data_IF_962844946765
#
_entry.id   IF_962844946765
#
_cell.length_a   1.000
_cell.length_b   1.000
_cell.length_c   1.000
_cell.angle_alpha   90.00
_cell.angle_beta   90.00
_cell.angle_gamma   90.00
#
_symmetry.space_group_name_H-M   'P 1'
#
loop_
_entity.id
_entity.type
_entity.pdbx_description
1 polymer ?
#
# COMPACT_ATOMS: atom_id res chain seq x y z
N UNK A 1 -4.93 33.81 0.23
CA UNK A 1 -3.73 33.42 1.42
C UNK A 1 -4.41 32.05 1.25
N UNK A 2 -5.63 31.95 1.78
CA UNK A 2 -6.46 30.40 2.08
C UNK A 2 -6.14 29.54 0.96
N UNK A 3 -6.61 29.96 0.02
CA UNK A 3 -6.31 29.17 -1.21
C UNK A 3 -5.06 27.89 -1.54
N UNK A 4 -3.99 29.03 -1.32
CA UNK A 4 -2.90 28.75 -1.34
C UNK A 4 -1.96 27.49 -0.35
N UNK A 5 -2.52 28.10 0.95
CA UNK A 5 -2.47 26.61 2.25
C UNK A 5 -3.64 25.53 2.12
N UNK A 6 -4.49 25.70 1.35
CA UNK A 6 -5.00 24.20 0.94
C UNK A 6 -4.47 23.68 -0.21
N UNK A 7 -4.18 23.95 -1.43
CA UNK A 7 -3.00 23.49 -2.13
C UNK A 7 -1.91 23.10 -1.48
N UNK A 8 -1.41 23.65 -1.12
CA UNK A 8 0.24 22.58 0.13
C UNK A 8 -0.23 22.01 1.04
N UNK A 9 -1.41 21.66 1.49
CA UNK A 9 -1.58 21.04 2.25
C UNK A 9 -2.37 19.63 1.36
N UNK A 10 -2.96 19.85 0.57
CA UNK A 10 -3.55 18.75 -0.54
C UNK A 10 -2.56 18.06 -1.39
N UNK A 11 -1.29 19.07 -1.64
CA UNK A 11 -0.64 17.83 -2.29
C UNK A 11 0.49 17.37 -1.54
N UNK A 12 1.10 17.86 -0.25
CA UNK A 12 1.53 17.48 0.57
C UNK A 12 2.29 16.30 0.79
N UNK A 13 0.74 15.82 1.21
CA UNK A 13 1.29 13.91 0.90
C UNK A 13 1.38 13.14 -0.41
N UNK A 14 2.40 12.85 -0.53
CA UNK A 14 2.63 12.59 -1.86
C UNK A 14 1.88 10.90 -2.30
N UNK A 15 0.85 10.89 -1.80
CA UNK A 15 0.06 9.98 -2.09
C UNK A 15 -0.62 9.62 -3.68
N UNK A 16 0.41 8.75 -4.45
CA UNK A 16 0.28 8.11 -6.07
C UNK A 16 -0.50 7.43 -5.57
N UNK A 17 -1.40 6.83 -4.84
CA UNK A 17 -2.17 5.84 -5.11
C UNK A 17 -3.24 5.73 -5.50
N UNK A 18 -4.02 4.64 -6.14
CA UNK A 18 -5.58 4.61 -5.87
C UNK A 18 -6.17 6.07 -6.73
N UNK A 19 -5.83 6.97 -7.35
CA UNK A 19 -6.30 8.24 -8.00
C UNK A 19 -6.30 9.07 -7.04
N UNK A 20 -5.85 9.15 -5.84
CA UNK A 20 -5.76 10.00 -4.47
C UNK A 20 -5.09 11.42 -4.86
N UNK A 21 -4.18 11.30 -5.64
CA UNK A 21 -3.58 12.51 -6.56
C UNK A 21 -4.39 13.36 -7.16
N UNK A 22 -5.04 12.74 -7.99
CA UNK A 22 -5.89 13.41 -9.22
C UNK A 22 -7.16 14.09 -8.34
N UNK A 23 -7.81 13.19 -7.28
CA UNK A 23 -9.07 13.71 -6.48
C UNK A 23 -8.77 14.83 -5.79
N UNK A 24 -7.24 15.39 -5.11
CA UNK A 24 -6.68 15.92 -4.70
C UNK A 24 -6.56 17.43 -5.43
N UNK A 25 -5.97 17.27 -6.63
CA UNK A 25 -5.54 18.03 -7.92
C UNK A 25 -7.30 19.05 -7.99
N UNK A 26 -8.18 17.62 -8.60
CA UNK A 26 -9.69 18.22 -8.46
C UNK A 26 -10.44 19.26 -7.55
N UNK A 27 -10.05 18.81 -5.93
CA UNK A 27 -10.39 19.90 -5.12
C UNK A 27 -9.84 20.84 -5.28
N UNK A 28 -8.74 20.94 -5.61
CA UNK A 28 -7.79 22.30 -5.67
C UNK A 28 -8.64 23.84 -6.79
N UNK A 29 -8.50 22.72 -8.16
CA UNK A 29 -8.94 23.36 -9.33
C UNK A 29 -10.77 23.89 -8.66
N UNK A 30 -11.43 23.45 -8.37
CA UNK A 30 -12.84 23.25 -7.87
C UNK A 30 -13.12 24.75 -6.76
N UNK A 31 -11.93 24.15 -5.77
CA UNK A 31 -11.93 25.68 -4.54
C UNK A 31 -11.93 26.88 -5.29
N UNK A 32 -10.85 26.44 -6.46
CA UNK A 32 -9.77 27.81 -6.64
C UNK A 32 -11.19 28.49 -7.73
N UNK A 33 -12.06 27.57 -7.97
CA UNK A 33 -13.32 28.52 -8.90
C UNK A 33 -14.47 28.68 -8.15
N UNK A 34 -14.18 28.83 -6.90
CA UNK A 34 -15.45 29.56 -5.79
C UNK A 34 -16.48 28.67 -5.55
N UNK A 35 -16.53 27.25 -6.37
CA UNK A 35 -17.51 26.52 -5.77
C UNK A 35 -17.09 25.14 -4.43
N UNK A 36 -17.55 26.51 -3.44
CA UNK A 36 -17.06 25.69 -2.32
C UNK A 36 -17.85 24.46 -1.71
N UNK A 37 -19.29 24.60 -2.28
CA UNK A 37 -20.18 23.19 -1.83
C UNK A 37 -19.72 21.76 -2.30
N UNK A 38 -19.58 21.69 -3.80
CA UNK A 38 -18.70 20.67 -4.55
C UNK A 38 -17.33 21.15 -3.94
N UNK A 39 -16.68 21.27 -3.80
CA UNK A 39 -15.16 21.25 -3.21
C UNK A 39 -15.26 20.58 -1.92
N UNK A 40 -15.86 21.19 -0.97
CA UNK A 40 -16.54 20.24 0.51
C UNK A 40 -16.52 18.87 -0.02
N UNK A 41 -18.13 18.61 -1.26
CA UNK A 41 -18.49 17.29 -1.47
C UNK A 41 -17.52 16.43 -1.70
N UNK A 42 -16.43 16.61 -2.46
CA UNK A 42 -15.30 16.09 -3.60
C UNK A 42 -13.98 15.97 -1.78
N UNK A 43 -14.38 16.26 -1.27
CA UNK A 43 -13.33 16.18 0.22
C UNK A 43 -13.67 15.26 1.14
N UNK A 44 -15.19 15.17 1.25
CA UNK A 44 -15.61 14.26 2.06
C UNK A 44 -15.37 12.76 0.92
N UNK A 45 -15.86 12.60 -0.07
CA UNK A 45 -15.43 11.54 -1.34
C UNK A 45 -13.81 11.08 -0.67
N UNK A 46 -12.34 11.95 -0.80
CA UNK A 46 -11.91 12.16 -1.04
C UNK A 46 -11.21 11.29 0.77
N UNK A 47 -11.80 11.90 1.92
CA UNK A 47 -11.51 11.73 2.86
C UNK A 47 -11.90 9.78 3.14
N UNK A 48 -13.44 9.49 2.89
CA UNK A 48 -13.67 8.36 3.18
C UNK A 48 -12.84 7.44 2.08
N UNK A 49 -12.60 7.68 0.82
CA UNK A 49 -11.20 6.86 0.26
C UNK A 49 -9.89 6.72 0.97
N UNK A 50 -9.29 7.74 1.73
CA UNK A 50 -8.36 7.60 2.26
C UNK A 50 -8.66 6.79 3.64
N UNK A 51 -9.68 7.21 3.99
CA UNK A 51 -10.00 5.68 4.90
C UNK A 51 -9.94 4.06 4.85
N UNK A 52 -10.31 4.47 3.24
CA UNK A 52 -10.59 2.60 2.98
C UNK A 52 -9.29 2.43 2.57
N UNK A 53 -8.55 3.25 2.29
CA UNK A 53 -6.98 2.88 1.80
C UNK A 53 -6.40 2.55 3.00
N UNK A 54 -6.51 3.17 4.08
CA UNK A 54 -5.83 2.57 5.35
C UNK A 54 -6.71 1.44 5.89
N UNK A 55 -7.47 0.79 5.91
CA UNK A 55 -8.16 0.11 6.31
C UNK A 55 -7.59 -1.08 5.75
N UNK A 56 -8.10 -1.44 4.23
CA UNK A 56 -7.00 -2.29 3.45
C UNK A 56 -5.52 -2.48 3.78
N UNK A 57 -4.53 -1.30 3.69
CA UNK A 57 -3.03 -1.28 4.42
C UNK A 57 -3.27 -2.20 5.71
N UNK A 58 -4.22 -2.21 6.45
CA UNK A 58 -4.10 -2.63 8.01
C UNK A 58 -4.51 -4.34 7.56
N UNK A 59 -5.94 -4.44 7.07
CA UNK A 59 -6.13 -6.01 6.75
C UNK A 59 -5.14 -6.99 6.28
N UNK A 60 -4.42 -5.93 5.39
CA UNK A 60 -2.94 -6.69 4.57
C UNK A 60 -1.91 -7.08 5.70
N UNK A 61 -1.61 -6.02 6.10
CA UNK A 61 -1.03 -6.93 7.76
C UNK A 61 -1.20 -7.84 8.36
N UNK A 62 -2.92 -7.68 8.63
CA UNK A 62 -3.53 -8.89 9.44
C UNK A 62 -3.62 -10.35 8.73
N UNK A 63 -3.57 -9.92 7.57
CA UNK A 63 -3.70 -10.92 6.22
C UNK A 63 -2.22 -12.15 6.81
N UNK A 64 -1.32 -11.41 6.36
CA UNK A 64 0.20 -11.63 6.71
C UNK A 64 0.34 -11.99 8.11
N UNK A 65 -0.05 -11.63 8.95
CA UNK A 65 0.10 -12.30 10.44
C UNK A 65 -0.63 -13.45 10.44
N UNK A 66 -1.79 -13.72 10.16
CA UNK A 66 -2.58 -14.93 9.95
C UNK A 66 -1.71 -16.21 9.26
N UNK A 67 -1.21 -15.64 8.25
CA UNK A 67 -0.27 -16.69 7.29
C UNK A 67 0.54 -17.37 7.28
N UNK A 68 1.36 -16.12 8.43
CA UNK A 68 2.47 -16.53 8.97
C UNK A 68 2.24 -17.33 9.97
N UNK A 69 1.51 -17.06 10.82
CA UNK A 69 1.27 -18.10 11.93
C UNK A 69 0.37 -19.84 11.84
N UNK A 70 -0.06 -19.41 10.44
CA UNK A 70 -0.32 -21.03 9.97
C UNK A 70 0.93 -22.06 9.27
N UNK A 71 1.92 -20.75 9.25
CA UNK A 71 3.42 -21.94 8.26
C UNK A 71 3.94 -23.10 8.97
N UNK A 72 3.54 -23.29 10.27
CA UNK A 72 3.96 -24.45 11.47
C UNK A 72 3.06 -25.67 11.80
N UNK A 73 1.57 -25.19 10.96
CA UNK A 73 0.93 -26.36 11.38
C UNK A 73 0.19 -27.33 10.66
N UNK A 74 0.13 -27.14 9.19
CA UNK A 74 0.10 -28.41 8.75
C UNK A 74 1.42 -28.87 7.96
N UNK A 75 2.12 -30.00 8.37
CA UNK A 75 3.40 -30.49 7.95
C UNK A 75 3.04 -31.83 7.33
N UNK A 76 1.46 -32.35 6.98
CA UNK A 76 0.82 -33.37 6.41
C UNK A 76 0.57 -32.98 4.48
N UNK A 77 0.95 -32.11 3.95
CA UNK A 77 0.63 -31.53 2.53
C UNK A 77 1.80 -32.17 1.79
N UNK A 78 1.54 -33.00 1.10
CA UNK A 78 2.55 -33.65 0.00
C UNK A 78 2.83 -32.09 -0.54
N UNK A 79 4.06 -32.16 -0.72
CA UNK A 79 5.04 -31.00 -1.51
C UNK A 79 4.25 -30.73 -2.73
N UNK A 80 3.21 -29.72 -3.07
CA UNK A 80 2.40 -29.46 -4.55
C UNK A 80 4.01 -28.59 -4.82
N UNK A 81 4.40 -29.42 -6.00
CA UNK A 81 4.99 -28.81 -6.97
C UNK A 81 4.32 -27.82 -8.08
N UNK A 82 3.86 -26.92 -7.98
CA UNK A 82 3.79 -25.92 -9.18
C UNK A 82 4.73 -25.63 -10.02
N UNK A 83 4.21 -25.26 -11.28
CA UNK A 83 5.44 -24.61 -12.33
C UNK A 83 4.76 -23.27 -12.27
N UNK A 84 5.70 -22.30 -13.18
CA UNK A 84 5.41 -20.91 -12.77
C UNK A 84 3.95 -20.46 -13.46
N UNK A 85 3.21 -20.76 -14.37
CA UNK A 85 2.31 -20.72 -14.97
C UNK A 85 0.86 -21.44 -13.90
N UNK A 86 0.70 -22.50 -13.29
CA UNK A 86 -0.08 -22.90 -12.41
C UNK A 86 -0.03 -21.93 -10.91
N UNK A 87 1.40 -21.86 -10.95
CA UNK A 87 2.01 -20.31 -9.45
C UNK A 87 0.85 -18.84 -9.85
N UNK A 88 1.04 -19.00 -11.07
CA UNK A 88 0.56 -17.25 -11.63
C UNK A 88 -1.05 -17.48 -11.68
N UNK A 89 -1.71 -18.35 -12.23
CA UNK A 89 -3.05 -18.72 -12.72
C UNK A 89 -3.79 -18.85 -10.67
N UNK A 90 -3.19 -19.74 -9.99
CA UNK A 90 -3.78 -19.67 -8.86
C UNK A 90 -3.39 -18.82 -7.48
N UNK A 91 -3.17 -17.75 -7.93
CA UNK A 91 -2.20 -16.44 -7.39
C UNK A 91 -3.16 -15.31 -8.01
N UNK A 92 -4.07 -15.80 -9.29
CA UNK A 92 -4.20 -14.48 -10.14
C UNK A 92 -3.37 -13.16 -10.26
N UNK A 93 -2.27 -13.64 -10.76
CA UNK A 93 -0.83 -12.63 -11.02
C UNK A 93 -0.43 -12.87 -12.72
N UNK A 94 -0.02 -12.32 -13.12
CA UNK A 94 0.58 -12.39 -14.28
C UNK A 94 2.29 -13.36 -14.45
N UNK A 95 2.60 -14.05 -14.93
CA UNK A 95 3.67 -14.41 -15.10
C UNK A 95 5.31 -13.48 -14.82
N UNK A 96 4.82 -12.21 -15.30
CA UNK A 96 5.53 -11.25 -15.29
C UNK A 96 5.38 -10.50 -14.18
N UNK A 97 4.51 -10.67 -13.03
CA UNK A 97 4.42 -10.39 -12.13
C UNK A 97 5.16 -11.10 -10.88
N UNK A 98 5.41 -12.66 -11.10
CA UNK A 98 6.15 -12.91 -10.87
C UNK A 98 7.66 -12.91 -10.99
N UNK A 99 7.92 -13.39 -12.00
CA UNK A 99 9.13 -12.90 -12.66
C UNK A 99 9.77 -11.53 -11.73
N UNK A 100 8.38 -10.14 -11.90
CA UNK A 100 9.59 -8.89 -11.06
C UNK A 100 9.17 -8.87 -9.81
N UNK A 101 8.30 -9.97 -9.03
CA UNK A 101 8.82 -10.10 -8.13
C UNK A 101 10.26 -11.31 -7.52
N UNK A 102 10.38 -12.07 -8.09
CA UNK A 102 11.55 -12.75 -8.15
C UNK A 102 12.82 -11.73 -8.39
N UNK A 103 12.82 -11.01 -9.24
CA UNK A 103 14.33 -10.19 -9.81
C UNK A 103 14.22 -9.01 -8.75
N UNK A 104 13.55 -8.59 -7.67
CA UNK A 104 13.25 -7.71 -6.94
C UNK A 104 13.92 -8.54 -5.35
N UNK A 105 14.03 -9.94 -5.95
CA UNK A 105 14.60 -10.51 -4.39
C UNK A 105 13.20 -11.01 -3.33
N UNK A 106 12.32 -10.98 -3.34
CA UNK A 106 11.26 -11.20 -2.70
C UNK A 106 10.90 -12.56 -2.39
N UNK A 107 11.31 -13.62 -3.14
CA UNK A 107 11.25 -14.99 -3.27
C UNK A 107 12.61 -15.43 -4.37
N UNK A 108 12.66 -16.77 -3.72
CA UNK A 108 13.91 -17.61 -4.81
C UNK A 108 13.13 -18.96 -5.45
N UNK A 109 13.07 -18.92 -6.64
CA UNK A 109 12.45 -20.53 -6.92
C UNK A 109 13.23 -21.45 -7.33
N UNK A 110 12.95 -22.21 -6.51
CA UNK A 110 13.50 -23.65 -7.15
C UNK A 110 13.51 -24.43 -7.89
N UNK A 111 14.80 -24.82 -8.50
CA UNK A 111 14.76 -26.09 -9.65
C UNK A 111 15.52 -27.36 -9.63
N UNK A 112 14.33 -28.27 -10.23
CA UNK A 112 14.63 -29.68 -10.46
C UNK A 112 15.91 -30.03 -11.50
N UNK A 113 16.64 -31.28 -10.98
CA UNK A 113 17.76 -31.71 -11.65
C UNK A 113 17.57 -31.19 -12.99
N UNK A 114 16.64 -31.56 -13.80
CA UNK A 114 16.25 -31.33 -14.97
C UNK A 114 16.22 -29.82 -15.36
N UNK A 115 16.11 -28.84 -14.39
CA UNK A 115 16.49 -27.64 -14.46
C UNK A 115 14.81 -26.60 -14.89
N UNK A 116 13.95 -27.55 -14.61
CA UNK A 116 12.42 -27.05 -14.87
C UNK A 116 12.18 -26.17 -13.37
N UNK A 117 11.73 -24.95 -13.19
CA UNK A 117 11.30 -24.00 -12.08
C UNK A 117 10.22 -24.72 -11.74
N UNK A 118 10.27 -24.95 -9.70
CA UNK A 118 9.10 -25.54 -9.26
C UNK A 118 8.94 -24.71 -7.97
N UNK A 119 7.63 -24.44 -7.69
CA UNK A 119 6.94 -23.78 -6.78
C UNK A 119 6.69 -24.73 -5.45
N UNK A 120 6.92 -24.87 -4.24
CA UNK A 120 6.18 -25.64 -3.01
C UNK A 120 5.30 -24.70 -2.65
N UNK A 121 4.94 -25.67 -1.24
CA UNK A 121 3.17 -25.27 -0.97
C UNK A 121 4.21 -23.97 -0.09
N UNK A 122 4.95 -23.75 0.51
CA UNK A 122 5.80 -22.97 0.75
C UNK A 122 5.84 -21.45 0.56
N UNK A 123 6.60 -21.45 -0.75
CA UNK A 123 6.65 -20.91 -2.03
C UNK A 123 5.18 -20.25 -1.69
N UNK A 124 4.43 -21.06 -1.87
CA UNK A 124 2.70 -20.14 -2.79
C UNK A 124 2.17 -19.77 -1.24
N UNK A 125 2.76 -20.00 -0.02
CA UNK A 125 2.19 -19.33 1.03
C UNK A 125 2.94 -17.78 1.33
N UNK A 126 4.07 -17.66 1.37
CA UNK A 126 4.94 -16.40 0.76
C UNK A 126 4.49 -15.37 0.15
N UNK A 127 4.24 -16.35 -1.53
CA UNK A 127 3.93 -15.49 -2.50
C UNK A 127 2.10 -15.20 -2.14
N UNK A 128 1.56 -15.68 -1.62
CA UNK A 128 -0.40 -14.82 -0.75
C UNK A 128 0.57 -13.46 0.08
N UNK A 129 1.38 -14.05 0.81
CA UNK A 129 1.57 -12.69 1.37
C UNK A 129 2.24 -11.09 0.90
N UNK A 130 3.12 -12.17 -0.33
CA UNK A 130 3.67 -10.73 -1.27
C UNK A 130 2.47 -10.47 -1.68
N UNK A 131 1.38 -10.95 -2.40
CA UNK A 131 0.75 -10.56 -3.09
C UNK A 131 -0.97 -9.90 -2.46
N UNK A 132 -0.76 -10.11 -0.98
CA UNK A 132 -1.83 -9.62 -0.23
C UNK A 132 -1.46 -7.89 0.04
N UNK A 133 0.33 -7.96 0.49
CA UNK A 133 0.92 -6.80 0.55
C UNK A 133 0.73 -5.81 -0.46
N UNK A 134 0.95 -6.44 -1.71
CA UNK A 134 0.99 -5.55 -3.40
C UNK A 134 -0.12 -5.24 -3.76
N UNK A 135 -1.66 -5.88 -3.32
CA UNK A 135 -2.60 -5.29 -3.25
C UNK A 135 -3.25 -4.01 -2.42
N UNK A 136 -2.48 -3.94 -1.15
CA UNK A 136 -2.81 -2.92 -0.26
C UNK A 136 -1.34 -1.71 -0.39
N UNK A 137 -0.71 -1.73 -2.21
CA UNK A 137 0.17 -0.74 -2.27
C UNK A 137 1.41 -0.65 -1.42
N UNK A 138 1.40 -1.48 -0.25
CA UNK A 138 3.12 -1.44 0.04
C UNK A 138 4.05 -1.37 -1.22
N UNK A 139 5.31 -1.16 -1.38
CA UNK A 139 6.27 -1.17 -1.81
C UNK A 139 7.10 -2.38 -1.73
N UNK A 140 7.53 -2.93 -2.84
CA UNK A 140 8.41 -4.25 -3.19
C UNK A 140 9.50 -3.82 -2.09
N UNK A 141 9.94 -2.77 -1.85
CA UNK A 141 11.18 -2.63 -0.59
C UNK A 141 11.19 -2.77 0.51
N UNK A 142 9.65 -2.29 1.35
CA UNK A 142 9.17 -2.62 2.08
C UNK A 142 8.69 -3.83 2.48
N UNK A 143 8.14 -4.57 1.56
CA UNK A 143 8.13 -5.99 1.25
C UNK A 143 9.41 -7.05 1.82
N UNK A 144 10.25 -6.55 1.69
CA UNK A 144 11.75 -7.31 1.00
C UNK A 144 12.30 -6.58 2.62
N UNK A 145 12.07 -5.52 3.10
CA UNK A 145 12.41 -5.24 4.33
C UNK A 145 11.89 -6.06 5.74
N UNK A 146 10.15 -6.29 5.76
CA UNK A 146 9.74 -7.21 6.31
C UNK A 146 9.98 -8.47 6.34
N UNK A 147 10.14 -9.16 5.34
CA UNK A 147 10.74 -10.47 5.00
C UNK A 147 11.51 -10.90 5.87
N UNK A 148 12.73 -10.04 5.09
CA UNK A 148 14.37 -10.12 6.12
C UNK A 148 14.37 -10.00 7.54
N UNK A 149 13.42 -9.09 8.19
CA UNK A 149 13.30 -9.25 9.66
C UNK A 149 12.68 -10.18 10.21
N UNK A 150 12.00 -10.63 9.41
CA UNK A 150 11.23 -12.31 10.16
C UNK A 150 11.77 -13.18 9.81
N UNK A 151 13.09 -13.68 9.02
CA UNK A 151 13.91 -14.52 8.95
C UNK A 151 14.94 -14.20 10.01
N UNK A 152 15.13 -13.30 10.43
CA UNK A 152 16.08 -13.05 11.40
C UNK A 152 15.44 -12.96 12.87
N UNK A 153 14.47 -12.54 13.03
CA UNK A 153 13.28 -13.28 14.14
C UNK A 153 12.03 -12.81 13.54
N UNK A 154 11.32 -14.00 14.00
CA UNK A 154 9.73 -14.29 13.72
C UNK A 154 8.93 -13.97 14.82
N UNK A 155 9.38 -13.12 15.78
CA UNK A 155 8.02 -12.61 16.83
C UNK A 155 8.62 -10.94 16.21
N UNK A 156 9.09 -10.61 14.85
CA UNK A 156 9.14 -9.11 14.54
C UNK A 156 7.65 -8.60 14.52
N UNK A 157 7.77 -7.28 14.90
CA UNK A 157 6.63 -6.31 14.99
C UNK A 157 5.93 -6.11 13.36
N UNK A 158 5.07 -6.49 12.52
CA UNK A 158 4.84 -6.54 11.04
C UNK A 158 4.97 -5.23 10.77
N UNK A 159 3.64 -4.77 11.73
CA UNK A 159 2.94 -3.41 11.21
C UNK A 159 4.20 -2.41 11.19
N UNK A 160 5.20 -2.32 12.14
CA UNK A 160 6.18 -1.30 12.32
C UNK A 160 7.25 -1.36 11.09
N UNK A 161 7.80 -2.63 11.22
CA UNK A 161 9.03 -3.05 10.09
C UNK A 161 8.64 -2.36 8.93
N UNK A 162 7.20 -3.01 8.20
CA UNK A 162 6.95 -2.90 6.80
C UNK A 162 6.69 -1.14 6.59
N UNK A 163 6.47 -0.45 7.51
CA UNK A 163 5.87 1.04 7.68
C UNK A 163 7.18 1.63 7.84
N UNK A 164 8.70 1.29 8.20
CA UNK A 164 9.65 2.33 8.70
C UNK A 164 10.74 1.80 7.75
N UNK A 165 11.31 2.74 6.78
CA UNK A 165 12.25 2.96 6.10
C UNK A 165 13.21 3.02 6.45
N UNK A 166 14.67 2.12 6.04
CA UNK A 166 15.49 2.57 6.95
C UNK A 166 16.39 3.85 6.79
N UNK A 167 17.57 4.16 7.21
CA UNK A 167 18.31 5.70 7.04
C UNK A 167 19.66 5.25 5.91
N UNK A 168 19.38 3.88 5.20
CA UNK A 168 20.21 4.00 3.98
C UNK A 168 19.39 3.62 3.13
N UNK A 169 18.39 3.47 3.05
CA UNK A 169 17.38 3.54 1.90
C UNK A 169 17.44 4.59 0.89
N UNK A 170 18.19 4.36 -0.57
CA UNK A 170 18.42 5.25 -0.96
C UNK A 170 17.03 6.19 -1.72
N UNK A 171 15.85 5.67 -2.02
CA UNK A 171 15.19 6.08 -2.47
C UNK A 171 13.53 5.94 -1.51
N UNK A 172 12.96 6.36 -0.36
CA UNK A 172 11.80 6.26 0.26
C UNK A 172 11.11 7.31 -0.56
N UNK A 173 9.59 6.28 -0.37
CA UNK A 173 8.55 6.76 -1.17
C UNK A 173 6.97 6.73 -0.06
N UNK A 174 6.37 7.41 -0.73
CA UNK A 174 4.84 7.15 0.24
C UNK A 174 4.62 5.29 0.54
N UNK A 175 4.58 4.35 -0.39
CA UNK A 175 4.55 3.08 -0.25
C UNK A 175 5.67 2.51 0.50
N UNK A 176 6.92 3.09 0.92
CA UNK A 176 7.28 2.41 2.34
C UNK A 176 7.45 2.90 3.08
N UNK A 177 6.38 3.51 3.67
CA UNK A 177 5.72 4.01 4.77
C UNK A 177 4.29 4.68 4.77
N UNK A 178 3.17 4.05 4.46
CA UNK A 178 2.15 3.70 3.76
C UNK A 178 1.51 3.89 4.77
N UNK A 179 1.16 3.34 5.92
CA UNK A 179 0.44 4.03 6.90
C UNK A 179 0.57 5.32 7.26
N UNK A 180 1.29 5.66 7.48
CA UNK A 180 2.02 7.03 7.89
C UNK A 180 1.59 7.92 6.65
N UNK A 181 1.72 7.78 5.55
CA UNK A 181 1.75 8.58 4.29
C UNK A 181 -0.04 8.87 4.25
N UNK A 182 0.02 7.81 4.18
CA UNK A 182 -2.00 7.71 4.09
C UNK A 182 -2.58 8.25 5.80
N UNK A 183 -2.29 8.33 6.74
CA UNK A 183 -2.61 9.36 7.73
C UNK A 183 -2.15 10.71 7.44
N UNK A 184 -1.20 11.03 7.47
CA UNK A 184 -0.92 12.30 6.92
C UNK A 184 -1.94 12.74 5.87
N UNK A 185 -2.26 12.10 4.91
CA UNK A 185 -3.07 12.51 3.75
C UNK A 185 -4.41 12.81 4.63
N UNK A 186 -5.10 12.20 5.46
CA UNK A 186 -6.11 12.01 6.49
C UNK A 186 -6.04 13.65 7.26
N UNK A 187 -5.12 13.78 7.72
CA UNK A 187 -5.09 15.02 8.81
C UNK A 187 -5.07 15.99 7.14
N UNK A 188 -4.33 16.06 6.86
CA UNK A 188 -4.11 17.25 5.71
C UNK A 188 -5.79 17.10 4.67
N UNK A 189 -6.70 16.47 4.73
CA UNK A 189 -7.90 16.58 4.31
C UNK A 189 -8.65 16.80 4.82
N UNK A 190 -8.58 16.86 6.33
CA UNK A 190 -9.69 17.55 7.45
C UNK A 190 -8.71 19.24 7.64
N UNK A 191 -7.06 20.01 7.28
CA UNK A 191 -7.44 21.09 6.88
C UNK A 191 -8.05 21.58 5.98
N UNK A 192 -7.77 20.92 4.85
CA UNK A 192 -7.84 21.48 3.61
C UNK A 192 -9.63 21.41 3.75
N UNK A 193 -10.42 20.60 4.46
CA UNK A 193 -12.55 20.93 4.51
C UNK A 193 -12.34 21.93 5.43
N UNK A 194 -11.94 22.45 6.27
CA UNK A 194 -11.59 23.22 7.13
C UNK A 194 -11.40 24.87 6.33
N UNK A 195 -10.15 24.86 5.90
CA UNK A 195 -9.98 25.82 4.70
C UNK A 195 -11.06 26.52 3.65
N UNK A 196 -11.85 24.88 3.05
CA UNK A 196 -12.87 25.43 2.12
C UNK A 196 -14.39 26.10 2.81
N UNK A 197 -14.17 25.55 4.10
CA UNK A 197 -15.32 26.01 4.94
C UNK A 197 -15.04 27.53 5.49
N UNK A 198 -14.14 28.22 5.64
CA UNK A 198 -13.63 29.34 6.23
C UNK A 198 -13.55 29.92 4.82
N UNK A 199 -13.14 29.65 3.47
CA UNK A 199 -13.44 30.18 2.16
C UNK A 199 -15.45 30.34 2.04
N UNK A 200 -15.55 29.17 2.15
CA UNK A 200 -17.08 29.74 2.02
C UNK A 200 -17.83 30.91 2.65
N UNK A 201 -17.51 31.03 3.98
CA UNK A 201 -18.50 31.78 4.98
C UNK A 201 -17.65 33.32 4.46
N UNK A 202 -16.15 33.53 4.18
CA UNK A 202 -15.99 34.59 3.78
C UNK A 202 -16.26 35.14 2.35
N UNK A 203 -16.98 34.28 1.28
CA UNK A 203 -17.53 34.45 0.41
C UNK A 203 -19.16 34.89 0.63
N UNK A 204 -19.58 34.31 1.08
CA UNK A 204 -21.18 34.51 1.60
C UNK A 204 -21.67 35.76 2.89
N UNK A 205 -20.66 36.36 3.50
CA UNK A 205 -20.75 37.48 3.71
C UNK A 205 -20.86 38.69 2.95
N UNK A 206 -20.22 38.38 1.54
CA UNK A 206 -20.32 39.76 0.88
C UNK A 206 -22.02 40.03 0.04
#
# INVERSE_FOLDING_TARGET
>A
MEQLKLARAALQAEVLQNGLRKKAVEIIKISAAGDYEKAAELTRIYMKQVETEIKNAEEAIQITQKLLSSLGADSDEKDILFTRKETADYLHVTIDTLRNWELNGLFSVKRLENGYRVYTSEDLQRLKIIRSLRCANYSLSSILRMLKALTMNPDTNIREIINTPRQDDDIITACDRLLTSLQEAKENALFVAAQIDKMKRMNGKR
#
